data_IF_996141338885
#
_entry.id   IF_996141338885
#
_cell.length_a   1.000
_cell.length_b   1.000
_cell.length_c   1.000
_cell.angle_alpha   90.00
_cell.angle_beta   90.00
_cell.angle_gamma   90.00
#
_symmetry.space_group_name_H-M   'P 1'
#
loop_
_entity.id
_entity.type
_entity.pdbx_description
1 polymer ?
#
# COMPACT_ATOMS: atom_id res chain seq x y z
N UNK A 1 -21.77 -1.35 0.75
CA UNK A 1 -20.30 -1.68 0.42
C UNK A 1 -19.72 -0.09 0.49
N UNK A 2 -19.17 0.46 1.25
CA UNK A 2 -18.46 1.88 0.89
C UNK A 2 -17.42 1.71 0.37
N UNK A 3 -17.61 1.95 -1.29
CA UNK A 3 -16.05 2.27 -1.94
C UNK A 3 -15.12 2.76 -1.19
N UNK A 4 -13.89 2.67 -0.56
CA UNK A 4 -13.30 3.18 -0.32
C UNK A 4 -12.05 4.52 -1.03
N UNK A 5 -13.19 4.89 -2.21
CA UNK A 5 -12.49 5.66 -3.00
C UNK A 5 -13.08 7.58 -2.55
N UNK A 6 -13.57 7.74 -1.59
CA UNK A 6 -14.78 9.03 -1.73
C UNK A 6 -13.52 9.66 -0.49
N UNK A 7 -12.36 9.44 0.18
CA UNK A 7 -11.80 10.48 1.10
C UNK A 7 -11.04 11.13 0.52
N UNK A 8 -10.50 12.34 0.69
CA UNK A 8 -9.26 13.43 0.06
C UNK A 8 -7.93 12.77 0.58
N UNK A 9 -7.92 12.02 1.68
CA UNK A 9 -6.89 11.50 2.14
C UNK A 9 -6.14 10.25 1.19
N UNK A 10 -7.05 9.25 0.61
CA UNK A 10 -6.79 8.32 -0.62
C UNK A 10 -6.29 8.98 -1.86
N UNK A 11 -7.23 10.01 -2.29
CA UNK A 11 -6.51 10.53 -3.53
C UNK A 11 -5.37 11.09 -3.41
N UNK A 12 -4.82 11.17 -2.26
CA UNK A 12 -3.85 12.49 -2.13
C UNK A 12 -2.70 10.91 -2.16
N UNK A 13 -2.91 10.21 -1.04
CA UNK A 13 -1.85 8.98 -1.28
C UNK A 13 -1.88 8.21 -2.66
N UNK A 14 -3.05 8.24 -3.22
CA UNK A 14 -2.83 7.62 -4.94
C UNK A 14 -1.73 8.46 -5.40
N UNK A 15 -2.46 9.51 -5.64
CA UNK A 15 -1.31 10.65 -6.67
C UNK A 15 0.08 10.64 -6.02
N UNK A 16 0.27 10.65 -5.10
CA UNK A 16 1.82 10.59 -4.24
C UNK A 16 2.88 9.70 -4.54
N UNK A 17 2.08 7.97 -4.49
CA UNK A 17 2.58 7.15 -4.55
C UNK A 17 2.71 7.02 -6.64
N UNK A 18 1.61 7.25 -6.88
CA UNK A 18 2.20 7.09 -8.57
C UNK A 18 2.93 7.59 -9.59
N UNK A 19 3.15 8.95 -8.77
CA UNK A 19 4.03 10.16 -9.43
C UNK A 19 5.88 9.69 -9.31
N UNK A 20 5.71 8.66 -8.04
CA UNK A 20 7.09 8.02 -7.85
C UNK A 20 7.07 6.76 -8.36
N UNK A 21 6.18 5.78 -8.41
CA UNK A 21 5.78 4.59 -8.88
C UNK A 21 4.64 4.31 -9.62
N UNK A 22 5.14 4.48 -10.72
CA UNK A 22 3.87 4.53 -11.71
C UNK A 22 3.13 3.52 -11.94
N UNK A 23 3.97 2.48 -12.06
CA UNK A 23 3.20 0.59 -12.33
C UNK A 23 3.45 0.00 -10.88
N UNK A 24 3.10 0.59 -9.87
CA UNK A 24 2.53 -0.18 -8.87
C UNK A 24 1.38 -0.40 -8.44
N UNK A 25 1.29 -1.31 -7.66
CA UNK A 25 -0.17 -1.65 -6.90
C UNK A 25 -0.25 -1.08 -5.32
N UNK A 26 -1.44 -0.52 -5.23
CA UNK A 26 -1.64 -0.04 -3.34
C UNK A 26 -2.20 -0.95 -2.86
N UNK A 27 -1.96 -0.83 -1.53
CA UNK A 27 -3.02 -1.77 -0.55
C UNK A 27 -2.93 -1.07 0.54
N UNK A 28 -4.18 -0.58 1.02
CA UNK A 28 -4.26 -0.06 2.77
C UNK A 28 -4.65 -1.15 3.36
N UNK A 29 -3.92 -1.62 4.40
CA UNK A 29 -4.39 -2.85 5.34
C UNK A 29 -4.02 -2.02 6.63
N UNK A 30 -3.90 -3.25 7.78
CA UNK A 30 -3.84 -2.60 8.73
C UNK A 30 -4.75 -2.58 9.85
N UNK A 31 -5.06 -1.37 10.62
CA UNK A 31 -6.12 -0.98 11.54
C UNK A 31 -7.09 -0.89 10.43
N UNK A 32 -6.56 0.52 9.58
CA UNK A 32 -7.70 1.19 8.88
C UNK A 32 -8.49 0.33 7.67
N UNK A 33 -7.85 -0.75 7.84
CA UNK A 33 -8.62 -1.34 6.80
C UNK A 33 -10.15 -2.38 7.62
N UNK A 34 -9.87 -2.78 8.83
CA UNK A 34 -10.84 -3.37 9.87
C UNK A 34 -12.07 -2.07 10.42
N UNK A 35 -11.98 -1.15 9.87
CA UNK A 35 -13.24 0.02 10.40
C UNK A 35 -13.42 0.29 11.53
N UNK A 36 -12.15 -0.29 12.76
CA UNK A 36 -12.17 -0.22 14.21
C UNK A 36 -11.10 0.85 14.54
N UNK A 37 -10.92 1.99 13.89
CA UNK A 37 -9.69 2.82 13.82
C UNK A 37 -10.57 4.10 14.85
N UNK A 38 -9.71 4.98 15.33
CA UNK A 38 -9.58 6.76 15.80
C UNK A 38 -9.38 7.32 14.93
N UNK A 39 -9.77 8.13 14.63
CA UNK A 39 -9.55 9.78 13.54
C UNK A 39 -7.36 9.60 13.58
N UNK A 40 -6.81 9.30 14.82
CA UNK A 40 -5.58 9.81 14.59
C UNK A 40 -4.64 8.38 14.17
N UNK A 41 -5.03 7.24 13.36
CA UNK A 41 -4.40 6.17 13.40
C UNK A 41 -4.36 6.21 11.90
N UNK A 42 -2.16 6.00 11.85
CA UNK A 42 -1.65 5.79 10.57
C UNK A 42 -2.23 4.75 9.56
N UNK A 43 -1.80 5.34 8.25
CA UNK A 43 -2.82 4.73 7.07
C UNK A 43 -1.20 3.73 7.26
N UNK A 44 -1.49 2.23 7.27
CA UNK A 44 -0.78 1.22 6.88
C UNK A 44 -0.80 0.99 5.29
N UNK A 45 0.05 1.30 4.47
CA UNK A 45 0.40 1.25 2.81
C UNK A 45 1.15 0.14 2.37
N UNK A 46 0.55 -0.64 1.54
CA UNK A 46 1.87 -1.77 0.66
C UNK A 46 1.59 -1.26 -0.49
N UNK A 47 2.81 -1.07 -1.14
CA UNK A 47 3.19 -0.60 -2.26
C UNK A 47 3.72 -1.87 -2.97
N UNK A 48 3.16 -2.49 -3.87
CA UNK A 48 3.59 -3.73 -4.63
C UNK A 48 4.21 -3.03 -6.03
N UNK A 49 5.43 -3.49 -6.42
CA UNK A 49 6.08 -2.58 -7.56
C UNK A 49 6.09 -4.34 -8.30
N UNK A 50 5.84 -4.09 -9.57
CA UNK A 50 6.99 -4.84 -10.67
C UNK A 50 8.37 -5.12 -10.72
N UNK A 51 8.87 -4.53 -10.75
CA UNK A 51 10.53 -4.15 -10.75
C UNK A 51 11.15 -4.38 -8.92
N UNK A 52 11.95 -5.02 -9.06
CA UNK A 52 12.87 -5.56 -8.04
C UNK A 52 14.01 -3.79 -7.46
N UNK A 53 13.72 -3.43 -6.60
CA UNK A 53 14.51 -2.34 -6.05
C UNK A 53 15.55 -2.53 -4.75
N UNK A 54 16.59 -2.28 -4.63
CA UNK A 54 17.35 -2.53 -3.59
C UNK A 54 16.85 -1.76 -2.65
N UNK A 55 17.98 -2.06 -0.95
CA UNK A 55 17.29 -1.37 -0.35
C UNK A 55 17.53 0.02 0.05
N UNK A 56 18.34 0.63 -0.76
CA UNK A 56 18.98 1.94 -1.26
C UNK A 56 17.67 2.68 -1.40
N UNK A 57 17.07 1.89 -2.97
CA UNK A 57 15.89 2.72 -3.73
C UNK A 57 14.96 2.49 -2.51
N UNK A 58 14.42 1.92 -2.58
CA UNK A 58 13.28 1.55 -1.23
C UNK A 58 13.05 2.43 -0.01
N UNK A 59 14.33 2.82 0.07
CA UNK A 59 14.39 3.59 1.48
C UNK A 59 13.96 5.13 0.83
N UNK A 60 14.91 5.14 -0.06
CA UNK A 60 14.25 6.78 -0.87
C UNK A 60 12.84 7.11 -1.23
N UNK A 61 12.69 5.90 -1.89
CA UNK A 61 10.67 5.96 -2.43
C UNK A 61 10.23 6.17 -0.88
N UNK A 62 10.13 5.15 0.16
CA UNK A 62 9.64 5.34 1.33
C UNK A 62 10.06 6.72 2.08
N UNK A 63 10.58 7.05 1.87
CA UNK A 63 11.17 8.55 2.55
C UNK A 63 10.71 9.93 1.82
N UNK A 64 10.62 9.56 0.38
CA UNK A 64 9.89 10.80 -0.72
C UNK A 64 8.46 10.61 -0.33
N UNK A 65 7.85 9.42 -0.35
CA UNK A 65 6.51 9.50 -0.34
C UNK A 65 5.47 9.74 1.02
N UNK A 66 6.69 9.39 2.10
CA UNK A 66 6.12 9.85 3.85
C UNK A 66 6.54 11.36 4.32
N UNK A 67 7.33 11.76 3.21
CA UNK A 67 8.00 13.34 3.68
C UNK A 67 5.92 13.59 2.54
N UNK A 68 5.80 13.66 1.23
CA UNK A 68 4.60 14.29 0.25
C UNK A 68 3.13 14.09 1.45
N UNK A 69 3.63 12.35 2.03
CA UNK A 69 2.28 12.59 2.60
C UNK A 69 2.06 13.46 4.14
N UNK A 70 3.04 13.18 5.01
CA UNK A 70 3.55 14.34 6.00
C UNK A 70 2.96 15.99 6.18
N UNK A 71 3.37 16.43 4.66
CA UNK A 71 2.73 17.81 3.98
C UNK A 71 1.45 17.85 4.04
N UNK A 72 0.82 16.86 3.44
CA UNK A 72 -0.74 16.96 4.04
C UNK A 72 -1.50 16.32 4.68
N UNK A 73 -0.76 16.59 5.98
CA UNK A 73 -1.09 15.92 7.65
C UNK A 73 -1.95 14.27 7.54
N UNK A 74 -0.85 13.29 6.54
CA UNK A 74 -1.77 11.98 6.23
C UNK A 74 -0.18 11.01 6.68
N UNK A 75 -0.35 10.88 8.18
CA UNK A 75 0.73 9.58 8.68
C UNK A 75 0.37 8.07 8.09
N UNK A 76 1.43 8.13 7.94
CA UNK A 76 1.46 6.73 7.13
C UNK A 76 2.62 5.53 6.92
N UNK A 77 2.41 4.62 7.60
CA UNK A 77 3.54 3.59 7.54
C UNK A 77 3.52 2.73 6.11
N UNK A 78 4.93 2.45 5.33
CA UNK A 78 5.00 2.34 3.85
C UNK A 78 5.87 1.09 3.86
N UNK A 79 5.24 0.11 2.93
CA UNK A 79 6.23 -0.95 2.80
C UNK A 79 6.15 -1.45 1.53
N UNK A 80 6.99 -1.17 1.09
CA UNK A 80 7.35 -1.35 -0.50
C UNK A 80 8.01 -2.78 -1.00
N UNK A 81 7.25 -3.75 -1.69
CA UNK A 81 7.56 -5.16 -2.17
C UNK A 81 7.88 -5.23 -3.84
N UNK A 82 8.43 -5.73 -4.37
CA UNK A 82 8.25 -6.53 -5.40
C UNK A 82 7.35 -6.92 -5.44
N UNK A 83 6.53 -7.72 -6.95
CA UNK A 83 5.77 -8.56 -6.78
C UNK A 83 6.28 -10.55 -6.51
N UNK A 84 7.46 -10.70 -7.24
CA UNK A 84 8.04 -11.60 -6.43
C UNK A 84 7.93 -11.62 -4.97
N UNK A 85 8.70 -10.93 -4.05
CA UNK A 85 9.06 -11.00 -2.84
C UNK A 85 7.77 -11.58 -2.01
N UNK A 86 6.93 -10.71 -2.71
CA UNK A 86 5.13 -11.21 -2.02
C UNK A 86 4.57 -12.30 -2.53
N UNK A 87 4.68 -12.85 -3.65
CA UNK A 87 4.63 -14.25 -3.82
C UNK A 87 5.64 -15.18 -3.03
N UNK A 88 6.44 -15.17 -2.90
CA UNK A 88 7.13 -15.95 -1.46
C UNK A 88 6.65 -15.87 0.20
N UNK A 89 6.82 -14.09 0.43
CA UNK A 89 5.96 -13.88 1.39
C UNK A 89 4.71 -14.19 1.89
N UNK A 90 3.89 -14.30 1.25
CA UNK A 90 2.18 -14.49 1.24
C UNK A 90 2.01 -15.99 1.76
N UNK A 91 3.20 -17.07 1.45
CA UNK A 91 2.97 -18.23 1.92
C UNK A 91 3.63 -18.62 3.56
N UNK A 92 4.42 -17.14 3.77
CA UNK A 92 4.59 -17.45 5.18
C UNK A 92 3.47 -17.15 5.92
N UNK A 93 3.18 -18.44 7.17
CA UNK A 93 2.21 -17.68 8.25
C UNK A 93 2.52 -16.63 9.12
N UNK A 94 1.55 -15.75 9.52
CA UNK A 94 1.50 -15.12 10.46
C UNK A 94 2.42 -13.75 10.23
N UNK A 95 2.69 -13.84 8.95
CA UNK A 95 3.87 -12.62 7.84
C UNK A 95 2.32 -11.82 7.33
N UNK A 96 2.81 -9.96 7.49
CA UNK A 96 2.42 -9.12 7.34
C UNK A 96 1.57 -8.92 5.78
N UNK A 97 2.69 -9.83 5.27
CA UNK A 97 2.45 -9.04 3.32
C UNK A 97 1.19 -10.15 3.58
N UNK A 98 1.12 -11.68 3.76
CA UNK A 98 -0.27 -12.27 3.87
C UNK A 98 -1.17 -11.43 4.69
N UNK A 99 -1.27 -10.85 5.57
CA UNK A 99 -2.28 -9.98 5.89
C UNK A 99 -2.83 -9.01 5.04
N UNK A 100 -1.91 -8.45 4.56
CA UNK A 100 -1.88 -7.34 3.65
C UNK A 100 -2.92 -7.55 2.87
N UNK A 101 -2.30 -8.68 2.10
CA UNK A 101 -2.93 -9.14 0.49
C UNK A 101 -4.35 -10.21 0.97
N UNK A 102 -4.55 -10.80 1.97
CA UNK A 102 -5.85 -11.01 2.19
C UNK A 102 -6.67 -10.61 3.15
N UNK A 103 -6.34 -9.40 3.83
CA UNK A 103 -7.68 -8.52 4.32
C UNK A 103 -7.15 -7.04 3.62
N UNK A 104 -6.33 -6.71 2.93
CA UNK A 104 -6.33 -5.35 2.49
C UNK A 104 -7.11 -5.00 1.57
N UNK A 105 -7.64 -3.31 1.54
CA UNK A 105 -8.05 -2.98 0.69
C UNK A 105 -7.57 -2.28 -0.70
N UNK A 106 -7.88 -2.77 -2.26
CA UNK A 106 -7.05 -2.30 -3.16
C UNK A 106 -7.52 -0.74 -3.21
N UNK A 107 -6.24 0.01 -2.92
CA UNK A 107 -6.55 2.04 -3.75
C UNK A 107 -6.48 2.08 -4.81
N UNK A 108 -5.65 1.21 -5.57
CA UNK A 108 -5.80 1.35 -7.02
C UNK A 108 -6.72 1.03 -7.88
N UNK A 109 -7.16 2.03 -9.01
CA UNK A 109 -8.50 2.00 -10.22
C UNK A 109 -7.38 1.24 -11.48
N UNK A 110 -6.18 1.30 -11.71
CA UNK A 110 -5.56 0.79 -12.85
C UNK A 110 -5.03 -0.89 -12.77
N UNK A 111 -4.99 -1.56 -12.13
CA UNK A 111 -5.00 -3.19 -11.89
C UNK A 111 -5.60 -3.98 -11.46
N UNK A 112 -6.89 -3.99 -10.96
CA UNK A 112 -7.39 -4.93 -10.34
C UNK A 112 -7.31 -6.69 -10.43
N UNK A 113 -6.81 -6.66 -11.30
CA UNK A 113 -6.51 -8.33 -11.91
C UNK A 113 -5.15 -8.47 -11.39
N UNK A 114 -4.31 -7.73 -10.88
CA UNK A 114 -2.69 -7.65 -10.29
C UNK A 114 -3.38 -8.05 -8.88
N UNK A 115 -4.18 -7.37 -8.48
CA UNK A 115 -4.55 -7.72 -6.94
C UNK A 115 -5.38 -9.25 -6.67
N UNK A 116 -6.37 -9.31 -7.44
CA UNK A 116 -6.95 -10.60 -7.47
C UNK A 116 -6.25 -11.49 -7.83
N UNK A 117 -5.02 -11.63 -8.81
CA UNK A 117 -4.26 -12.89 -8.96
C UNK A 117 -3.59 -13.31 -7.49
N UNK A 118 -2.73 -11.82 -6.63
CA UNK A 118 -1.86 -12.47 -5.52
C UNK A 118 -2.95 -12.99 -4.49
N UNK A 119 -4.26 -12.58 -4.54
CA UNK A 119 -5.38 -13.84 -3.63
C UNK A 119 -5.95 -14.76 -3.68
N UNK A 120 -5.51 -15.05 -5.18
CA UNK A 120 -5.70 -17.00 -5.59
C UNK A 120 -4.52 -17.41 -5.40
#
# INVERSE_FOLDING_TARGET
MIVADETPAFKVIKESIIELLPESSIILFGSMARHDHSDDSDYDLMIITKDFHDNKQIRLFKSLIRKKLAHNHIPADIIIQSKEEVELKKKITGHIVRQAIMEGIPLTSGDENSFKQLQS
#
